data_IF_330645274531
#
_entry.id   IF_330645274531
#
_cell.length_a   1.000
_cell.length_b   1.000
_cell.length_c   1.000
_cell.angle_alpha   90.00
_cell.angle_beta   90.00
_cell.angle_gamma   90.00
#
_symmetry.space_group_name_H-M   'P 1'
#
loop_
_entity.id
_entity.type
_entity.pdbx_description
1 polymer ?
#
# COMPACT_ATOMS: atom_id res chain seq x y z
N UNK A 1 -12.81 -26.57 37.09
CA UNK A 1 -13.11 -25.54 36.29
C UNK A 1 -12.67 -24.05 37.12
N UNK A 2 -11.97 -23.63 36.68
CA UNK A 2 -10.92 -22.68 37.51
C UNK A 2 -11.58 -21.51 37.77
N UNK A 3 -11.40 -21.34 39.11
CA UNK A 3 -12.60 -20.52 39.87
C UNK A 3 -12.17 -18.65 39.44
N UNK A 4 -10.81 -18.57 38.97
CA UNK A 4 -10.53 -17.20 38.43
C UNK A 4 -11.30 -16.79 37.33
N UNK A 5 -11.69 -17.86 36.71
CA UNK A 5 -12.23 -17.55 34.86
C UNK A 5 -13.89 -17.00 35.36
N UNK A 6 -14.51 -17.85 36.70
CA UNK A 6 -16.13 -17.22 37.02
C UNK A 6 -16.29 -15.86 37.53
N UNK A 7 -14.15 -14.92 38.15
CA UNK A 7 -14.46 -14.00 38.27
C UNK A 7 -14.59 -12.72 36.89
N UNK A 8 -13.93 -12.97 36.00
CA UNK A 8 -13.29 -12.75 35.12
C UNK A 8 -14.92 -12.66 34.19
N UNK A 9 -15.37 -13.69 33.98
CA UNK A 9 -16.79 -13.78 33.21
C UNK A 9 -17.81 -12.55 34.20
N UNK A 10 -17.92 -12.72 35.44
CA UNK A 10 -18.82 -11.67 36.48
C UNK A 10 -18.63 -10.47 36.24
N UNK A 11 -16.84 -10.08 35.99
CA UNK A 11 -16.91 -8.74 35.39
C UNK A 11 -17.27 -8.28 34.17
N UNK A 12 -16.96 -9.39 33.13
CA UNK A 12 -17.61 -8.73 31.71
C UNK A 12 -18.97 -8.89 31.23
N UNK A 13 -19.63 -9.85 32.13
CA UNK A 13 -21.31 -9.68 31.85
C UNK A 13 -22.23 -9.29 32.71
N UNK A 14 -21.55 -7.89 33.39
CA UNK A 14 -22.29 -7.11 34.48
C UNK A 14 -23.34 -6.81 33.41
N UNK A 15 -24.57 -6.26 33.53
CA UNK A 15 -25.66 -5.49 32.83
C UNK A 15 -24.95 -3.89 32.39
N UNK A 16 -24.43 -4.27 31.06
CA UNK A 16 -24.29 -2.97 31.00
C UNK A 16 -25.40 -1.62 30.32
N UNK A 17 -25.25 -0.17 30.57
CA UNK A 17 -26.23 0.76 30.03
C UNK A 17 -26.12 1.07 28.81
N UNK A 18 -27.55 0.84 28.48
CA UNK A 18 -27.77 1.42 26.57
C UNK A 18 -26.59 2.41 26.19
N UNK A 19 -26.38 3.15 26.92
CA UNK A 19 -25.76 4.54 26.23
C UNK A 19 -24.12 3.92 26.45
N UNK A 20 -24.08 2.65 27.25
CA UNK A 20 -22.21 2.30 27.17
C UNK A 20 -22.38 0.92 26.04
N UNK A 21 -23.73 0.71 25.85
CA UNK A 21 -23.75 -0.02 24.31
C UNK A 21 -23.53 0.54 23.02
N UNK A 22 -24.20 1.94 22.98
CA UNK A 22 -24.27 2.42 22.11
C UNK A 22 -23.27 3.20 21.68
N UNK A 23 -22.53 4.04 22.92
CA UNK A 23 -20.82 4.33 22.35
C UNK A 23 -19.63 3.12 21.83
N UNK A 24 -20.16 1.80 22.48
CA UNK A 24 -19.19 0.65 21.88
C UNK A 24 -19.49 0.47 20.37
N UNK A 25 -20.42 0.37 20.17
CA UNK A 25 -21.51 0.09 18.56
C UNK A 25 -20.25 1.20 18.10
N UNK A 26 -20.50 2.64 17.91
CA UNK A 26 -20.04 3.64 17.57
C UNK A 26 -18.53 3.53 17.06
N UNK A 27 -17.78 3.19 17.94
CA UNK A 27 -16.34 2.78 18.31
C UNK A 27 -15.69 1.84 17.24
N UNK A 28 -16.47 0.83 17.22
CA UNK A 28 -16.75 -0.61 16.97
C UNK A 28 -17.07 -0.15 14.81
N UNK A 29 -17.79 0.35 14.78
CA UNK A 29 -18.07 0.61 13.53
C UNK A 29 -17.03 1.08 12.75
N UNK A 30 -16.13 2.70 13.49
CA UNK A 30 -15.08 3.57 12.90
C UNK A 30 -14.16 2.33 12.64
N UNK A 31 -13.78 1.80 13.47
CA UNK A 31 -12.56 0.56 13.80
C UNK A 31 -12.92 -0.28 12.27
N UNK A 32 -14.15 -1.20 12.39
CA UNK A 32 -14.48 -1.45 11.07
C UNK A 32 -14.25 -0.81 9.62
N UNK A 33 -15.05 0.30 9.59
CA UNK A 33 -14.35 0.89 8.77
C UNK A 33 -13.01 1.28 8.35
N UNK A 34 -12.42 1.62 9.43
CA UNK A 34 -10.84 1.66 9.12
C UNK A 34 -10.04 0.61 8.48
N UNK A 35 -10.71 -0.42 9.11
CA UNK A 35 -9.75 -2.25 8.61
C UNK A 35 -10.70 -2.25 7.20
N UNK A 36 -11.91 -2.19 7.06
CA UNK A 36 -12.44 -2.02 5.77
C UNK A 36 -11.70 -1.63 4.48
N UNK A 37 -11.39 -0.17 4.64
CA UNK A 37 -10.67 0.67 4.63
C UNK A 37 -9.25 0.26 3.68
N UNK A 38 -8.42 0.29 4.90
CA UNK A 38 -6.96 -0.83 4.83
C UNK A 38 -7.27 -1.60 3.90
N UNK A 39 -8.39 -2.74 3.83
CA UNK A 39 -8.29 -4.10 3.17
C UNK A 39 -8.66 -3.36 1.57
N UNK A 40 -9.48 -2.82 1.49
CA UNK A 40 -10.04 -2.03 0.09
C UNK A 40 -8.93 -1.61 -0.67
N UNK A 41 -8.39 -0.56 -0.09
CA UNK A 41 -6.47 -0.61 -0.57
C UNK A 41 -5.58 -1.19 -0.95
N UNK A 42 -5.67 -1.92 -0.17
CA UNK A 42 -4.60 -3.17 -0.32
C UNK A 42 -5.17 -4.22 -1.42
N UNK A 43 -6.43 -4.48 -1.50
CA UNK A 43 -7.04 -4.91 -3.23
C UNK A 43 -7.24 -4.39 -3.97
N UNK A 44 -7.08 -3.60 -4.21
CA UNK A 44 -7.10 -2.51 -5.39
C UNK A 44 -5.65 -2.10 -5.60
N UNK A 45 -4.36 -1.95 -4.92
CA UNK A 45 -2.96 -2.48 -4.92
C UNK A 45 -2.41 -3.60 -5.54
N UNK A 46 -3.73 -4.69 -4.94
CA UNK A 46 -3.01 -6.02 -5.77
C UNK A 46 -3.39 -6.03 -7.14
N UNK A 47 -5.27 -6.05 -7.24
CA UNK A 47 -5.35 -5.89 -9.13
C UNK A 47 -4.69 -4.73 -9.89
N UNK A 48 -3.94 -3.74 -9.33
CA UNK A 48 -3.16 -2.66 -9.97
C UNK A 48 -2.09 -3.47 -10.55
N UNK A 49 -1.39 -3.14 -9.25
CA UNK A 49 -0.29 -4.38 -9.77
C UNK A 49 -0.07 -5.80 -10.74
N UNK A 50 -0.89 -6.34 -10.68
CA UNK A 50 -1.07 -7.44 -11.23
C UNK A 50 -1.45 -6.93 -13.12
N UNK A 51 -2.60 -5.99 -13.08
CA UNK A 51 -2.72 -5.14 -14.50
C UNK A 51 -1.80 -4.71 -14.94
N UNK A 52 -0.76 -4.26 -14.34
CA UNK A 52 0.12 -3.11 -14.68
C UNK A 52 1.74 -3.37 -14.18
N UNK A 53 2.27 -4.31 -14.37
CA UNK A 53 3.27 -4.74 -13.74
C UNK A 53 4.29 -3.69 -13.20
N UNK A 54 5.51 -3.38 -12.97
CA UNK A 54 6.69 -2.44 -12.59
C UNK A 54 7.56 -2.74 -13.69
N UNK A 55 8.06 -1.87 -14.12
CA UNK A 55 9.77 -2.46 -14.70
C UNK A 55 10.69 -2.50 -14.09
N UNK A 56 11.63 -3.18 -14.28
CA UNK A 56 13.41 -2.92 -13.48
C UNK A 56 13.61 -1.05 -13.42
N UNK A 57 13.81 -0.27 -14.63
CA UNK A 57 13.61 1.07 -14.12
C UNK A 57 12.90 1.83 -13.15
N UNK A 58 11.51 1.39 -13.57
CA UNK A 58 10.22 2.03 -12.69
C UNK A 58 10.30 1.53 -11.19
N UNK A 59 11.16 0.47 -10.21
CA UNK A 59 11.37 -0.10 -9.34
C UNK A 59 12.25 1.39 -8.77
N UNK A 60 13.45 1.23 -9.66
CA UNK A 60 14.52 2.07 -9.17
C UNK A 60 13.58 3.63 -8.88
N UNK A 61 12.81 4.31 -9.65
CA UNK A 61 12.14 5.64 -9.98
C UNK A 61 10.76 5.56 -9.71
N UNK A 62 10.16 5.35 -8.28
CA UNK A 62 8.46 4.83 -9.10
C UNK A 62 7.53 5.99 -9.16
N UNK A 63 8.42 7.04 -8.98
CA UNK A 63 7.55 8.15 -10.10
C UNK A 63 6.92 8.29 -11.14
N UNK A 64 7.74 7.79 -11.95
CA UNK A 64 7.04 7.04 -13.44
C UNK A 64 6.75 5.72 -13.35
N UNK A 65 6.02 5.33 -12.70
CA UNK A 65 5.56 4.31 -12.49
C UNK A 65 4.15 4.72 -12.42
N UNK A 66 3.94 5.56 -11.47
CA UNK A 66 2.87 6.73 -11.45
C UNK A 66 2.45 7.66 -12.05
N UNK A 67 3.08 7.85 -12.79
CA UNK A 67 2.84 8.72 -13.84
C UNK A 67 2.79 8.35 -15.08
N UNK A 68 3.08 7.00 -15.81
CA UNK A 68 2.52 6.26 -16.55
C UNK A 68 1.00 5.70 -16.53
N UNK A 69 0.61 5.06 -15.08
CA UNK A 69 -0.73 5.15 -15.14
C UNK A 69 -2.07 6.49 -14.95
N UNK A 70 -1.18 7.16 -14.25
CA UNK A 70 -2.15 8.36 -14.43
C UNK A 70 -2.28 9.09 -15.80
N UNK A 71 -1.53 9.20 -16.98
CA UNK A 71 -1.44 9.71 -18.07
C UNK A 71 -1.45 11.16 -18.25
N UNK A 72 -0.88 12.07 -17.34
CA UNK A 72 -0.96 13.35 -16.80
C UNK A 72 0.20 13.76 -18.15
N UNK A 73 0.02 15.20 -18.65
CA UNK A 73 1.11 15.25 -19.36
C UNK A 73 2.54 15.75 -18.53
N UNK A 74 2.27 16.78 -17.88
CA UNK A 74 3.63 17.09 -16.70
C UNK A 74 3.45 16.66 -15.65
N UNK A 75 4.40 15.50 -15.06
CA UNK A 75 3.92 15.43 -13.59
C UNK A 75 5.22 15.48 -13.06
N UNK A 76 5.09 16.64 -11.94
CA UNK A 76 6.51 17.24 -11.12
C UNK A 76 6.39 15.93 -9.35
N UNK A 77 7.41 15.19 -9.77
CA UNK A 77 7.85 14.39 -8.70
C UNK A 77 8.01 15.14 -7.95
N UNK A 78 8.02 14.93 -6.05
CA UNK A 78 8.60 15.67 -4.75
C UNK A 78 8.96 14.58 -4.30
N UNK A 79 9.98 14.55 -3.86
CA UNK A 79 10.81 13.35 -3.30
C UNK A 79 10.96 14.14 -1.61
N UNK A 80 10.16 13.70 -0.82
CA UNK A 80 9.86 14.39 0.52
C UNK A 80 10.79 13.32 1.61
N UNK A 81 11.62 13.76 1.84
CA UNK A 81 12.47 12.95 3.36
C UNK A 81 12.02 13.70 4.56
N UNK A 82 10.71 12.99 5.96
CA UNK A 82 10.65 13.44 6.86
C UNK A 82 9.56 14.76 6.46
N UNK A 83 9.78 16.08 6.85
CA UNK A 83 9.31 17.34 6.42
C UNK A 83 10.29 18.30 5.72
N UNK A 84 10.97 17.92 4.50
CA UNK A 84 11.84 18.66 3.90
C UNK A 84 11.81 17.93 2.77
N UNK A 85 11.83 18.63 2.08
CA UNK A 85 11.29 18.64 0.20
C UNK A 85 13.13 18.20 -0.35
N UNK A 86 13.17 16.96 -0.50
CA UNK A 86 15.15 16.90 -1.07
C UNK A 86 15.15 17.06 -2.49
N UNK A 87 14.25 16.12 -3.39
CA UNK A 87 14.51 16.19 -4.43
C UNK A 87 13.17 16.92 -5.34
N UNK A 88 13.22 17.84 -6.23
CA UNK A 88 12.26 18.10 -6.89
C UNK A 88 12.83 17.63 -8.90
N UNK A 89 12.45 16.74 -9.36
CA UNK A 89 12.04 16.30 -11.10
C UNK A 89 10.82 16.49 -11.83
N UNK A 90 11.03 16.60 -13.00
CA UNK A 90 9.29 17.16 -13.66
C UNK A 90 10.27 15.89 -14.68
N UNK A 91 9.24 14.98 -14.77
CA UNK A 91 9.00 13.93 -16.18
C UNK A 91 8.40 14.41 -16.74
N UNK A 92 8.87 14.91 -17.97
CA UNK A 92 8.24 15.71 -19.11
C UNK A 92 7.82 14.89 -20.24
N UNK A 93 8.49 13.59 -20.42
CA UNK A 93 7.75 12.68 -21.39
C UNK A 93 7.41 11.45 -20.76
N UNK A 94 5.93 11.20 -20.48
CA UNK A 94 4.82 10.25 -19.65
C UNK A 94 5.43 8.95 -20.33
N UNK A 95 5.80 7.80 -20.27
CA UNK A 95 6.14 6.88 -20.83
C UNK A 95 4.31 6.21 -21.20
N UNK A 96 4.53 5.65 -22.34
CA UNK A 96 2.61 5.19 -22.76
C UNK A 96 2.26 3.90 -21.92
N UNK A 97 1.00 3.77 -22.19
CA UNK A 97 0.40 3.04 -20.70
C UNK A 97 0.48 0.86 -21.13
N UNK A 98 0.79 1.11 -22.18
CA UNK A 98 1.15 0.07 -23.06
C UNK A 98 2.58 0.04 -23.39
N UNK A 99 3.77 -0.60 -22.86
CA UNK A 99 5.16 -0.66 -23.37
C UNK A 99 4.88 -1.72 -24.40
N UNK A 100 5.54 -1.50 -25.68
CA UNK A 100 5.82 -2.45 -26.73
C UNK A 100 6.82 -3.65 -25.86
N UNK A 101 6.47 -4.65 -26.52
CA UNK A 101 7.10 -6.26 -26.20
C UNK A 101 8.35 -6.26 -25.98
N UNK A 102 9.01 -5.28 -26.32
CA UNK A 102 10.82 -4.82 -26.60
C UNK A 102 10.96 -4.73 -25.20
N UNK A 103 10.29 -3.93 -24.66
CA UNK A 103 11.33 -2.87 -22.97
C UNK A 103 10.77 -3.86 -22.20
N UNK A 104 9.92 -4.83 -21.94
CA UNK A 104 9.43 -6.37 -21.05
C UNK A 104 10.87 -7.17 -21.49
N UNK A 105 11.69 -7.34 -22.26
CA UNK A 105 12.64 -8.18 -22.82
C UNK A 105 13.63 -8.36 -21.93
N UNK A 106 14.49 -6.76 -22.39
CA UNK A 106 15.54 -6.35 -21.92
C UNK A 106 15.92 -6.23 -20.21
N UNK A 107 14.89 -6.04 -19.84
CA UNK A 107 15.05 -6.69 -18.62
C UNK A 107 15.21 -8.07 -17.83
N UNK A 108 14.93 -8.33 -18.59
CA UNK A 108 14.95 -10.18 -18.01
C UNK A 108 16.50 -10.82 -18.76
N UNK A 109 17.24 -9.89 -19.40
CA UNK A 109 18.70 -10.47 -19.92
C UNK A 109 19.86 -9.90 -19.01
N UNK A 110 19.55 -8.28 -17.67
CA UNK A 110 20.42 -7.75 -17.38
C UNK A 110 20.55 -8.60 -15.61
N UNK A 111 19.39 -9.67 -15.41
CA UNK A 111 20.16 -10.48 -13.89
C UNK A 111 20.89 -11.77 -13.92
N UNK A 112 21.95 -11.47 -14.40
CA UNK A 112 22.82 -12.63 -14.21
C UNK A 112 23.96 -11.62 -12.96
N UNK A 113 24.03 -11.07 -12.08
CA UNK A 113 25.13 -10.75 -11.22
C UNK A 113 24.99 -10.97 -9.90
N UNK A 114 23.98 -11.52 -9.02
CA UNK A 114 24.16 -11.52 -7.66
C UNK A 114 24.40 -12.84 -6.86
N UNK A 115 24.62 -13.96 -7.58
CA UNK A 115 25.18 -14.82 -7.10
C UNK A 115 26.03 -15.02 -6.01
N UNK A 116 26.83 -14.20 -5.88
CA UNK A 116 28.75 -14.23 -5.08
C UNK A 116 28.64 -13.47 -4.05
N UNK A 117 27.75 -12.77 -3.19
CA UNK A 117 27.95 -12.07 -1.67
C UNK A 117 27.66 -12.56 -0.54
N UNK A 118 27.51 -13.85 -0.79
CA UNK A 118 27.81 -14.80 0.28
C UNK A 118 28.58 -16.19 0.67
N UNK A 119 29.83 -15.65 0.22
CA UNK A 119 30.96 -16.82 1.02
C UNK A 119 31.76 -15.59 1.87
#
# INVERSE_FOLDING_TARGET
MRRWLKFILRRSMAPKSVDYANKMKRKLSMLYCFCAWNCCCIAIYMTMKESYPMTEAEKIKKGYYYARIMQTGDVKVLNVRGLTVVDEYTIEDVPKLDPDEEEIKDTTKESPDNAELLN
#
